data_IF_001219929893
#
_entry.id   IF_001219929893
#
_cell.length_a   1.000
_cell.length_b   1.000
_cell.length_c   1.000
_cell.angle_alpha   90.00
_cell.angle_beta   90.00
_cell.angle_gamma   90.00
#
_symmetry.space_group_name_H-M   'P 1'
#
loop_
_entity.id
_entity.type
_entity.pdbx_description
1 polymer ?
#
# COMPACT_ATOMS: atom_id res chain seq x y z
N UNK A 1 16.84 90.09 -39.43
CA UNK A 1 18.23 90.72 -39.73
C UNK A 1 18.97 90.45 -38.81
N UNK A 2 20.86 90.67 -39.72
CA UNK A 2 22.09 91.37 -38.69
C UNK A 2 22.96 89.87 -38.31
N UNK A 3 23.61 89.87 -39.09
CA UNK A 3 24.85 88.98 -39.66
C UNK A 3 26.19 89.75 -38.28
N UNK A 4 27.11 89.02 -37.62
CA UNK A 4 27.76 89.46 -37.14
C UNK A 4 28.86 88.73 -36.23
N UNK A 5 30.36 88.25 -36.24
CA UNK A 5 31.12 88.75 -36.73
C UNK A 5 31.90 87.83 -35.92
N UNK A 6 33.09 86.80 -36.57
CA UNK A 6 34.11 86.21 -35.75
C UNK A 6 34.88 86.62 -34.52
N UNK A 7 34.94 85.93 -33.97
CA UNK A 7 36.42 86.11 -32.75
C UNK A 7 36.89 84.63 -32.52
N UNK A 8 38.17 85.09 -32.94
CA UNK A 8 39.05 83.77 -32.85
C UNK A 8 39.61 83.79 -31.89
N UNK A 9 39.83 82.56 -30.92
CA UNK A 9 40.71 82.38 -29.61
C UNK A 9 40.96 80.74 -29.53
N UNK A 10 42.48 80.92 -30.08
CA UNK A 10 43.49 79.72 -29.46
C UNK A 10 43.52 78.21 -29.42
N UNK A 11 43.92 77.69 -30.59
CA UNK A 11 44.77 76.20 -30.46
C UNK A 11 45.08 76.11 -29.34
N UNK A 12 44.97 75.15 -28.38
CA UNK A 12 45.70 74.06 -27.45
C UNK A 12 45.67 72.73 -27.97
N UNK A 13 46.79 72.58 -27.93
CA UNK A 13 47.17 71.26 -28.24
C UNK A 13 46.19 70.11 -27.86
N UNK A 14 45.03 68.88 -28.17
CA UNK A 14 44.84 68.12 -27.52
C UNK A 14 45.68 66.78 -27.42
N UNK A 15 46.07 66.44 -26.98
CA UNK A 15 47.07 65.00 -27.24
C UNK A 15 45.84 64.17 -27.35
N UNK A 16 46.10 64.10 -28.62
CA UNK A 16 45.46 62.71 -29.17
C UNK A 16 46.16 61.43 -28.49
N UNK A 17 45.18 60.42 -27.18
CA UNK A 17 45.85 59.57 -27.56
C UNK A 17 45.24 58.75 -28.55
N UNK A 18 45.91 58.10 -29.61
CA UNK A 18 46.26 56.95 -30.47
C UNK A 18 45.53 56.17 -29.91
N UNK A 19 45.06 55.55 -29.79
CA UNK A 19 44.26 53.92 -29.01
C UNK A 19 44.52 53.37 -30.11
N UNK A 20 45.90 52.85 -30.50
CA UNK A 20 46.18 51.70 -31.47
C UNK A 20 45.36 50.89 -31.01
N UNK A 21 44.23 50.36 -31.75
CA UNK A 21 43.27 49.27 -31.50
C UNK A 21 44.39 47.92 -32.44
N UNK A 22 44.93 46.81 -31.44
CA UNK A 22 45.62 45.83 -32.27
C UNK A 22 45.06 45.55 -33.72
N UNK A 23 45.52 46.05 -34.66
CA UNK A 23 45.35 45.52 -36.52
C UNK A 23 45.98 44.18 -36.51
N UNK A 24 45.10 43.14 -35.95
CA UNK A 24 45.49 41.86 -36.37
C UNK A 24 44.96 41.13 -36.14
N UNK A 25 43.53 41.11 -36.71
CA UNK A 25 42.30 40.14 -37.03
C UNK A 25 43.01 39.74 -38.47
N UNK A 26 43.67 38.57 -38.88
CA UNK A 26 43.95 37.67 -39.40
C UNK A 26 42.89 37.04 -39.61
N UNK A 27 42.33 36.92 -41.29
CA UNK A 27 41.17 36.87 -41.41
C UNK A 27 41.13 35.19 -41.74
N UNK A 28 41.09 34.79 -40.89
CA UNK A 28 40.70 32.79 -40.92
C UNK A 28 39.59 32.80 -40.90
N UNK A 29 38.99 33.19 -41.79
CA UNK A 29 37.34 33.09 -42.35
C UNK A 29 36.73 32.61 -43.04
N UNK A 30 37.65 31.33 -44.04
CA UNK A 30 37.38 30.03 -44.35
C UNK A 30 37.29 28.60 -43.65
N UNK A 31 39.31 28.75 -43.20
CA UNK A 31 39.19 27.59 -42.70
C UNK A 31 38.31 27.29 -41.07
N UNK A 32 37.88 28.27 -40.33
CA UNK A 32 36.71 27.55 -39.54
C UNK A 32 35.64 27.56 -39.40
N UNK A 33 35.05 27.72 -40.55
CA UNK A 33 33.75 27.74 -41.63
C UNK A 33 33.39 26.40 -41.94
N UNK A 34 35.07 25.97 -42.48
CA UNK A 34 34.95 24.33 -42.88
C UNK A 34 34.82 23.50 -41.62
N UNK A 35 35.94 23.32 -40.67
CA UNK A 35 36.06 22.81 -39.39
C UNK A 35 34.28 22.95 -38.75
N UNK A 36 33.77 24.19 -38.68
CA UNK A 36 32.70 24.14 -38.35
C UNK A 36 31.51 23.71 -39.01
N UNK A 37 31.87 23.62 -40.68
CA UNK A 37 30.39 22.53 -41.16
C UNK A 37 30.67 21.47 -40.88
N UNK A 38 32.01 20.51 -40.76
CA UNK A 38 32.22 19.24 -40.53
C UNK A 38 32.11 18.95 -39.50
N UNK A 39 32.47 19.60 -38.33
CA UNK A 39 31.70 19.48 -37.09
C UNK A 39 30.13 19.21 -36.42
N UNK A 40 29.73 20.38 -37.49
CA UNK A 40 28.42 20.14 -36.90
C UNK A 40 28.08 19.36 -37.52
N UNK A 41 28.08 18.81 -39.20
CA UNK A 41 27.15 17.78 -40.02
C UNK A 41 27.50 16.38 -39.65
N UNK A 42 28.97 16.46 -39.11
CA UNK A 42 29.01 14.63 -38.62
C UNK A 42 29.22 14.44 -37.12
N UNK A 43 29.59 15.04 -36.49
CA UNK A 43 29.53 15.63 -35.04
C UNK A 43 28.14 15.80 -34.43
N UNK A 44 28.06 16.46 -34.66
CA UNK A 44 26.64 16.92 -33.96
C UNK A 44 25.36 16.48 -34.45
N UNK A 45 25.33 16.77 -35.85
CA UNK A 45 24.08 15.55 -36.36
C UNK A 45 24.16 14.42 -35.96
N UNK A 46 25.04 13.29 -36.06
CA UNK A 46 25.79 12.02 -35.34
C UNK A 46 24.64 12.01 -34.26
N UNK A 47 25.63 12.93 -32.94
CA UNK A 47 25.34 12.03 -31.41
C UNK A 47 23.84 13.08 -31.97
N UNK A 48 23.18 13.82 -32.37
CA UNK A 48 21.95 14.01 -32.09
C UNK A 48 20.81 12.61 -32.95
N UNK A 49 21.07 12.23 -33.45
CA UNK A 49 20.61 10.87 -34.22
C UNK A 49 20.68 9.69 -32.83
N UNK A 50 21.93 9.93 -32.47
CA UNK A 50 21.81 8.63 -31.40
C UNK A 50 21.08 9.14 -30.26
N UNK A 51 20.92 10.25 -30.08
CA UNK A 51 20.42 10.80 -28.88
C UNK A 51 18.73 10.74 -28.84
N UNK A 52 18.27 10.75 -29.92
CA UNK A 52 16.77 10.68 -30.18
C UNK A 52 16.36 9.27 -30.55
N UNK A 53 17.43 8.20 -30.73
CA UNK A 53 17.32 6.57 -31.03
C UNK A 53 17.19 6.06 -29.46
N UNK A 54 18.64 6.81 -28.68
CA UNK A 54 18.34 5.76 -27.26
C UNK A 54 17.19 6.60 -26.03
N UNK A 55 17.02 7.88 -26.61
CA UNK A 55 15.78 8.76 -26.12
C UNK A 55 14.76 7.93 -26.60
N UNK A 56 14.03 7.56 -27.77
CA UNK A 56 12.66 6.43 -28.51
C UNK A 56 12.82 4.93 -27.34
N UNK A 57 13.99 4.89 -27.13
CA UNK A 57 14.12 2.92 -26.46
C UNK A 57 14.31 3.38 -25.01
N UNK A 58 14.65 4.37 -24.57
CA UNK A 58 13.91 4.35 -22.99
C UNK A 58 12.57 4.65 -22.55
N UNK A 59 11.92 5.54 -23.59
CA UNK A 59 10.53 6.59 -23.27
C UNK A 59 9.91 4.44 -23.63
N UNK A 60 10.03 3.63 -24.90
CA UNK A 60 9.63 2.41 -24.54
C UNK A 60 9.82 1.27 -23.39
N UNK A 61 10.71 1.47 -23.13
CA UNK A 61 11.19 0.62 -22.04
C UNK A 61 10.53 0.97 -20.58
N UNK A 62 10.33 2.28 -20.48
CA UNK A 62 9.37 2.95 -19.77
C UNK A 62 8.03 2.83 -19.60
N UNK A 63 7.94 2.68 -20.62
CA UNK A 63 5.75 2.07 -20.73
C UNK A 63 5.66 0.71 -20.81
N UNK A 64 7.02 0.05 -21.05
CA UNK A 64 7.07 -1.58 -20.75
C UNK A 64 7.17 -2.11 -19.51
N UNK A 65 7.72 -1.23 -18.47
CA UNK A 65 7.63 -1.43 -17.32
C UNK A 65 6.61 -0.72 -16.37
N UNK A 66 5.83 0.31 -16.83
CA UNK A 66 4.60 0.41 -16.42
C UNK A 66 3.57 -0.67 -16.47
N UNK A 67 3.42 -0.99 -17.52
CA UNK A 67 2.48 -2.14 -17.86
C UNK A 67 3.12 -3.05 -17.09
N UNK A 68 4.12 -3.42 -16.74
CA UNK A 68 4.55 -4.87 -16.24
C UNK A 68 3.78 -4.72 -14.92
N UNK A 69 4.43 -3.49 -14.33
CA UNK A 69 4.02 -3.05 -13.14
C UNK A 69 2.46 -3.08 -12.68
N UNK A 70 1.88 -2.17 -13.57
CA UNK A 70 0.25 -2.59 -13.46
C UNK A 70 -0.56 -3.92 -13.35
N UNK A 71 -0.07 -4.90 -14.55
CA UNK A 71 -0.26 -6.38 -14.55
C UNK A 71 -0.02 -7.10 -13.31
N UNK A 72 1.23 -6.66 -12.57
CA UNK A 72 1.31 -7.35 -11.84
C UNK A 72 0.93 -7.11 -10.54
N UNK A 73 0.73 -5.72 -10.24
CA UNK A 73 -0.27 -5.36 -9.23
C UNK A 73 -1.35 -6.04 -9.17
N UNK A 74 -2.29 -5.35 -10.08
CA UNK A 74 -3.79 -6.23 -10.64
C UNK A 74 -3.81 -7.40 -10.71
N UNK A 75 -2.84 -8.42 -11.47
CA UNK A 75 -2.87 -9.85 -11.47
C UNK A 75 -3.58 -10.22 -10.04
N UNK A 76 -1.94 -9.54 -8.91
CA UNK A 76 -2.20 -9.85 -7.93
C UNK A 76 -3.46 -9.36 -6.91
N UNK A 77 -4.04 -8.19 -7.32
CA UNK A 77 -5.38 -7.89 -5.98
C UNK A 77 -6.55 -9.22 -7.04
N UNK A 78 -6.46 -9.60 -8.28
CA UNK A 78 -7.09 -10.80 -8.46
C UNK A 78 -7.26 -11.90 -7.76
N UNK A 79 -5.62 -12.59 -7.83
CA UNK A 79 -5.71 -13.65 -7.28
C UNK A 79 -5.71 -13.37 -5.74
N UNK A 80 -5.76 -12.41 -5.38
CA UNK A 80 -6.13 -12.25 -3.60
C UNK A 80 -7.42 -12.58 -3.24
N UNK A 81 -8.34 -11.88 -4.15
CA UNK A 81 -9.97 -11.95 -4.14
C UNK A 81 -10.81 -13.27 -3.79
N UNK A 82 -10.14 -14.37 -4.32
CA UNK A 82 -10.29 -15.89 -3.82
C UNK A 82 -10.83 -17.31 -4.48
N UNK A 83 -10.58 -16.48 -6.28
CA UNK A 83 -10.58 -17.32 -7.35
C UNK A 83 -9.59 -17.72 -7.49
N UNK A 84 -9.04 -18.96 -8.46
CA UNK A 84 -8.39 -19.82 -8.97
C UNK A 84 -6.73 -19.40 -9.50
N UNK A 85 -6.60 -18.18 -9.33
CA UNK A 85 -5.24 -17.32 -10.01
C UNK A 85 -4.57 -18.61 -10.89
N UNK A 86 -4.91 -18.38 -12.43
CA UNK A 86 -4.60 -18.88 -13.57
C UNK A 86 -4.54 -17.96 -14.59
N UNK A 87 -4.83 -18.63 -15.67
CA UNK A 87 -4.44 -17.87 -17.13
C UNK A 87 -5.64 -17.37 -17.30
N UNK A 88 -7.07 -17.30 -17.26
CA UNK A 88 -8.09 -16.28 -17.13
C UNK A 88 -7.74 -15.17 -16.38
N UNK A 89 -7.41 -14.98 -15.34
CA UNK A 89 -7.13 -13.84 -14.25
C UNK A 89 -6.29 -13.19 -15.39
N UNK A 90 -4.95 -13.92 -15.94
CA UNK A 90 -3.94 -12.50 -17.22
C UNK A 90 -4.84 -12.66 -17.94
N UNK A 91 -5.66 -13.06 -18.78
CA UNK A 91 -6.48 -12.52 -19.57
C UNK A 91 -7.34 -11.74 -19.49
N UNK A 92 -8.11 -11.35 -18.06
CA UNK A 92 -8.98 -9.86 -17.62
C UNK A 92 -7.78 -9.17 -17.30
N UNK A 93 -6.61 -9.15 -16.97
CA UNK A 93 -5.80 -7.69 -16.55
C UNK A 93 -5.13 -7.26 -17.95
N UNK A 94 -4.84 -8.18 -19.02
CA UNK A 94 -4.38 -8.30 -20.73
C UNK A 94 -4.56 -6.49 -20.90
N UNK A 95 -5.75 -6.34 -20.20
CA UNK A 95 -5.95 -4.49 -20.79
C UNK A 95 -5.08 -3.77 -20.40
N UNK A 96 -4.62 -3.50 -19.41
CA UNK A 96 -3.60 -2.81 -18.84
C UNK A 96 -2.45 -2.56 -19.62
N UNK A 97 -2.01 -3.90 -20.70
CA UNK A 97 -1.23 -3.26 -21.38
C UNK A 97 -1.08 -2.84 -22.41
N UNK A 98 -1.89 -2.59 -22.92
CA UNK A 98 -2.26 -1.12 -23.87
C UNK A 98 -2.98 0.18 -23.03
N UNK A 99 -3.13 0.15 -22.49
CA UNK A 99 -3.82 1.66 -20.97
C UNK A 99 -2.22 2.40 -20.58
N UNK A 100 -1.13 1.11 -20.61
CA UNK A 100 0.28 1.62 -20.38
C UNK A 100 1.24 1.89 -21.51
N UNK A 101 0.65 1.57 -22.73
CA UNK A 101 1.02 1.97 -23.79
C UNK A 101 1.16 2.97 -24.72
N UNK A 102 1.87 3.92 -24.87
CA UNK A 102 1.76 5.27 -25.62
C UNK A 102 1.55 5.29 -26.88
N UNK A 103 0.35 5.69 -27.08
CA UNK A 103 0.08 6.15 -28.41
C UNK A 103 -0.15 5.00 -29.61
N UNK A 104 0.17 4.21 -29.31
CA UNK A 104 0.38 2.40 -30.52
C UNK A 104 -0.19 1.73 -29.39
N UNK A 105 -0.56 1.76 -28.08
CA UNK A 105 -1.65 0.59 -27.68
C UNK A 105 -1.04 -0.49 -27.65
N UNK A 106 0.47 -0.87 -28.51
CA UNK A 106 0.99 -1.98 -28.80
C UNK A 106 2.11 -2.60 -27.95
N UNK A 107 1.77 -2.77 -26.67
CA UNK A 107 2.29 -3.45 -25.90
C UNK A 107 1.62 -5.68 -25.28
N UNK A 108 2.44 -6.17 -25.12
CA UNK A 108 1.90 -7.61 -25.24
C UNK A 108 2.47 -8.39 -23.98
N UNK A 109 2.00 -9.05 -23.85
CA UNK A 109 3.22 -10.46 -22.80
C UNK A 109 3.99 -10.66 -23.41
N UNK A 110 5.10 -11.00 -22.73
CA UNK A 110 6.20 -11.78 -23.42
C UNK A 110 6.17 -13.44 -22.97
N UNK A 111 5.03 -13.83 -24.02
CA UNK A 111 4.55 -15.30 -23.71
C UNK A 111 6.31 -16.36 -24.12
N UNK A 112 6.47 -17.35 -23.47
CA UNK A 112 7.81 -18.27 -24.05
C UNK A 112 7.12 -19.85 -23.13
N UNK A 113 7.91 -20.68 -23.67
CA UNK A 113 7.57 -22.43 -22.95
C UNK A 113 7.53 -22.23 -21.66
N UNK A 114 8.01 -21.38 -20.91
CA UNK A 114 8.22 -21.57 -19.67
C UNK A 114 7.01 -20.41 -18.87
N UNK A 115 6.66 -20.03 -19.18
CA UNK A 115 5.22 -18.73 -19.11
C UNK A 115 4.57 -18.34 -20.61
N UNK A 116 3.50 -19.42 -20.83
CA UNK A 116 3.01 -19.44 -21.85
C UNK A 116 1.52 -18.36 -22.03
N UNK A 117 1.33 -17.87 -20.76
CA UNK A 117 0.38 -16.99 -20.85
C UNK A 117 1.52 -15.11 -20.45
N UNK A 118 2.44 -15.83 -20.88
CA UNK A 118 3.70 -14.44 -20.12
C UNK A 118 3.18 -14.29 -18.53
N UNK A 119 2.80 -14.40 -17.74
CA UNK A 119 2.66 -14.77 -16.20
C UNK A 119 3.11 -15.50 -15.91
N UNK A 120 3.85 -15.74 -14.45
CA UNK A 120 4.05 -17.38 -13.70
C UNK A 120 4.07 -16.78 -12.31
N UNK A 121 3.84 -17.41 -11.27
CA UNK A 121 3.54 -17.13 -10.08
C UNK A 121 4.13 -18.51 -8.90
N UNK A 122 3.61 -18.39 -7.64
CA UNK A 122 3.95 -19.76 -6.81
C UNK A 122 2.62 -19.60 -5.85
N UNK A 123 2.37 -20.49 -5.14
CA UNK A 123 0.63 -21.04 -4.98
C UNK A 123 -0.40 -20.54 -5.35
N UNK A 124 -0.38 -20.47 -6.88
CA UNK A 124 -1.34 -20.52 -7.47
C UNK A 124 -1.58 -21.52 -8.89
N UNK A 125 -2.55 -20.88 -9.61
CA UNK A 125 -2.80 -21.76 -11.20
C UNK A 125 -1.85 -21.67 -12.23
N UNK A 126 -1.04 -21.03 -11.81
CA UNK A 126 0.29 -20.11 -13.15
C UNK A 126 1.44 -21.38 -12.78
N UNK A 127 2.16 -21.44 -13.58
CA UNK A 127 3.35 -22.11 -13.84
C UNK A 127 4.63 -21.46 -12.82
N UNK A 128 5.06 -22.19 -12.30
CA UNK A 128 6.59 -21.72 -11.45
C UNK A 128 7.27 -20.90 -12.42
N UNK A 129 7.50 -19.59 -11.33
CA UNK A 129 8.36 -19.03 -12.35
C UNK A 129 10.08 -19.18 -12.13
N UNK A 130 11.03 -19.08 -13.29
CA UNK A 130 11.96 -19.67 -13.20
C UNK A 130 12.64 -18.79 -12.34
N UNK A 131 13.73 -19.34 -11.40
CA UNK A 131 14.56 -18.64 -10.21
C UNK A 131 16.24 -18.38 -10.98
N UNK A 132 16.16 -17.03 -11.44
CA UNK A 132 17.18 -16.24 -11.78
C UNK A 132 18.61 -16.02 -10.32
N UNK A 133 19.52 -16.20 -10.55
CA UNK A 133 20.41 -16.27 -9.92
C UNK A 133 21.75 -15.00 -9.62
N UNK A 134 21.82 -14.38 -11.05
CA UNK A 134 22.48 -13.42 -11.62
C UNK A 134 21.57 -12.59 -12.68
N UNK A 135 22.03 -11.04 -12.61
CA UNK A 135 21.34 -10.12 -13.37
C UNK A 135 22.14 -10.20 -14.96
N UNK A 136 22.47 -11.01 -15.58
CA UNK A 136 22.82 -11.74 -16.56
C UNK A 136 21.89 -10.54 -18.05
N UNK A 137 20.88 -10.86 -17.54
CA UNK A 137 19.94 -9.72 -18.48
C UNK A 137 18.69 -8.93 -17.84
N UNK A 138 18.77 -7.95 -17.86
CA UNK A 138 17.67 -6.67 -17.73
C UNK A 138 16.64 -7.12 -18.20
N UNK A 139 16.03 -7.48 -18.86
CA UNK A 139 14.58 -8.33 -19.61
C UNK A 139 14.02 -9.30 -18.10
N UNK A 140 14.73 -10.19 -17.31
CA UNK A 140 14.76 -10.81 -16.04
C UNK A 140 14.52 -9.91 -14.81
N UNK A 141 13.45 -10.56 -14.37
CA UNK A 141 13.60 -9.91 -12.92
C UNK A 141 14.66 -9.94 -11.84
N UNK A 142 14.69 -9.17 -10.72
CA UNK A 142 16.06 -9.53 -9.52
C UNK A 142 15.57 -10.87 -8.94
N UNK A 143 16.30 -11.08 -8.30
CA UNK A 143 16.21 -12.43 -7.60
C UNK A 143 15.56 -12.21 -6.69
N UNK A 144 14.65 -13.32 -5.90
CA UNK A 144 13.50 -13.25 -4.92
C UNK A 144 14.16 -12.22 -3.77
N UNK A 145 13.45 -11.12 -2.93
CA UNK A 145 13.84 -10.55 -1.84
C UNK A 145 13.93 -11.43 -0.93
N UNK A 146 14.96 -11.65 0.24
CA UNK A 146 15.28 -12.67 1.33
C UNK A 146 13.91 -12.74 2.21
N UNK A 147 12.68 -11.73 2.12
CA UNK A 147 11.96 -11.75 3.03
C UNK A 147 10.52 -12.98 2.27
N UNK A 148 10.88 -13.20 0.88
CA UNK A 148 9.89 -13.74 0.22
C UNK A 148 10.36 -15.62 -0.54
N UNK A 149 11.46 -15.30 0.07
CA UNK A 149 12.27 -16.14 0.11
C UNK A 149 12.86 -17.46 0.96
N UNK A 150 12.98 -16.78 2.46
CA UNK A 150 13.26 -17.52 3.71
C UNK A 150 12.22 -17.63 4.51
N UNK A 151 12.61 -18.52 5.52
CA UNK A 151 11.56 -18.56 6.79
C UNK A 151 9.89 -18.54 6.38
N UNK A 152 9.29 -17.69 7.39
CA UNK A 152 7.57 -17.43 6.86
C UNK A 152 7.42 -17.28 5.65
N UNK A 153 8.50 -16.01 4.78
CA UNK A 153 8.45 -15.50 3.61
C UNK A 153 8.17 -16.55 2.45
N UNK A 154 8.44 -18.28 2.46
CA UNK A 154 8.50 -19.16 1.50
C UNK A 154 7.55 -19.40 1.00
N UNK A 155 6.50 -19.12 1.79
CA UNK A 155 4.96 -19.63 1.38
C UNK A 155 4.14 -18.60 1.13
N UNK A 156 4.38 -17.54 1.23
CA UNK A 156 4.03 -15.93 0.47
C UNK A 156 3.51 -16.44 -0.80
N UNK A 157 2.53 -16.54 -1.48
CA UNK A 157 1.94 -16.38 -2.53
C UNK A 157 2.23 -14.92 -3.50
N UNK A 158 2.60 -15.11 -4.62
CA UNK A 158 3.43 -14.44 -5.66
C UNK A 158 2.95 -14.32 -7.00
N UNK A 159 2.81 -13.22 -7.81
CA UNK A 159 2.95 -13.86 -9.47
C UNK A 159 4.04 -12.50 -9.79
N UNK A 160 4.32 -13.10 -10.99
CA UNK A 160 5.40 -12.29 -12.17
C UNK A 160 5.01 -11.85 -13.78
N UNK A 161 4.54 -10.70 -14.03
CA UNK A 161 4.68 -10.90 -14.82
C UNK A 161 5.21 -9.92 -16.24
N UNK A 162 5.52 -10.36 -17.18
CA UNK A 162 6.16 -9.98 -18.54
C UNK A 162 6.15 -9.39 -19.62
N UNK A 163 6.16 -8.38 -19.75
CA UNK A 163 5.63 -7.55 -21.19
C UNK A 163 7.26 -7.17 -21.94
N UNK A 164 6.53 -7.21 -23.50
CA UNK A 164 7.52 -7.25 -24.57
C UNK A 164 6.91 -6.07 -25.71
N UNK A 165 7.86 -5.61 -26.21
CA UNK A 165 7.81 -4.67 -27.73
C UNK A 165 6.92 -5.10 -28.25
N UNK A 166 5.81 -4.60 -29.08
CA UNK A 166 4.98 -4.78 -30.71
C UNK A 166 5.41 -3.89 -31.38
N UNK A 167 5.26 -4.55 -32.53
CA UNK A 167 5.12 -3.14 -33.71
C UNK A 167 3.58 -3.39 -34.05
N UNK A 168 3.00 -2.27 -35.10
CA UNK A 168 2.32 -2.06 -35.30
C UNK A 168 1.67 -3.17 -36.32
N UNK A 169 2.67 -3.66 -37.53
CA UNK A 169 2.69 -4.41 -38.03
C UNK A 169 2.92 -5.98 -37.56
N UNK A 170 2.75 -5.96 -36.06
CA UNK A 170 2.54 -7.61 -35.31
C UNK A 170 4.07 -8.19 -35.41
N UNK A 171 4.61 -7.23 -35.87
CA UNK A 171 6.34 -7.22 -35.25
C UNK A 171 6.82 -7.12 -33.91
N UNK A 172 8.05 -7.88 -33.55
CA UNK A 172 8.56 -8.00 -31.96
C UNK A 172 9.35 -6.86 -31.67
N UNK A 173 9.99 -6.24 -32.78
CA UNK A 173 11.25 -5.23 -31.93
C UNK A 173 10.72 -3.59 -32.62
N UNK A 174 11.64 -2.52 -31.84
CA UNK A 174 11.64 -1.07 -32.19
C UNK A 174 12.79 -1.14 -33.21
N UNK A 175 12.27 -0.60 -34.53
CA UNK A 175 13.21 0.15 -35.20
C UNK A 175 13.70 1.78 -35.20
N UNK A 176 15.05 1.98 -34.86
CA UNK A 176 15.29 2.85 -34.41
C UNK A 176 15.22 4.02 -35.32
N UNK A 177 14.73 5.26 -35.51
CA UNK A 177 14.50 6.41 -36.26
C UNK A 177 15.27 6.63 -37.45
N UNK A 178 16.76 6.70 -36.92
CA UNK A 178 17.41 7.12 -37.71
C UNK A 178 18.80 5.76 -37.97
N UNK A 179 18.35 4.50 -37.37
CA UNK A 179 19.32 3.61 -37.68
C UNK A 179 18.92 2.55 -38.96
N UNK A 180 19.59 1.79 -39.26
CA UNK A 180 19.33 0.86 -40.48
C UNK A 180 18.05 -0.36 -39.30
N UNK A 181 16.95 -0.64 -40.30
CA UNK A 181 15.86 -1.23 -40.43
C UNK A 181 16.00 -2.97 -39.68
N UNK A 182 17.14 -3.17 -40.16
CA UNK A 182 17.61 -4.49 -40.10
C UNK A 182 17.72 -5.49 -38.38
N UNK A 183 17.97 -4.37 -38.17
CA UNK A 183 18.50 -4.86 -36.14
C UNK A 183 16.94 -4.14 -35.72
N UNK A 184 16.15 -5.70 -35.94
CA UNK A 184 14.63 -5.47 -35.11
C UNK A 184 15.20 -5.75 -33.36
N UNK A 185 15.23 -4.51 -32.41
CA UNK A 185 16.06 -4.82 -30.77
C UNK A 185 14.29 -5.20 -30.02
N UNK A 186 13.85 -6.14 -29.81
CA UNK A 186 13.29 -7.08 -28.49
C UNK A 186 13.78 -6.39 -27.26
N UNK A 187 12.87 -5.24 -26.90
CA UNK A 187 13.02 -5.43 -25.34
C UNK A 187 11.86 -5.66 -24.45
N UNK A 188 12.18 -6.44 -23.32
CA UNK A 188 11.55 -7.26 -22.39
C UNK A 188 11.57 -6.22 -21.08
N UNK A 189 10.34 -6.74 -20.10
CA UNK A 189 10.43 -5.84 -18.71
C UNK A 189 9.60 -7.06 -18.00
N UNK A 190 9.73 -7.19 -16.80
CA UNK A 190 9.16 -7.86 -15.84
C UNK A 190 8.38 -6.74 -14.31
N UNK A 191 7.71 -7.44 -13.30
CA UNK A 191 7.25 -6.95 -12.76
C UNK A 191 6.89 -8.20 -11.70
N UNK A 192 6.96 -7.95 -10.34
CA UNK A 192 6.40 -9.07 -9.35
C UNK A 192 5.54 -8.20 -8.32
N UNK A 193 4.25 -8.54 -7.47
CA UNK A 193 3.50 -8.73 -6.32
C UNK A 193 3.34 -9.85 -5.60
N UNK A 194 3.29 -9.59 -4.59
CA UNK A 194 3.18 -10.70 -3.40
C UNK A 194 1.45 -10.10 -2.85
N UNK A 195 1.29 -11.26 -2.25
CA UNK A 195 0.10 -10.81 -1.40
C UNK A 195 -0.74 -11.96 -0.36
N UNK A 196 -0.84 -11.84 0.70
CA UNK A 196 -1.24 -12.20 1.47
C UNK A 196 -1.79 -11.18 2.74
N UNK A 197 -2.12 -11.83 3.91
CA UNK A 197 -2.35 -11.05 5.02
C UNK A 197 -1.65 -10.10 5.26
N UNK A 198 -1.85 -8.99 5.86
CA UNK A 198 -0.80 -7.96 6.13
C UNK A 198 0.37 -8.66 7.59
N UNK A 199 1.30 -8.16 7.10
CA UNK A 199 2.65 -8.42 8.10
C UNK A 199 2.57 -8.02 9.37
N UNK A 200 1.25 -7.06 9.66
CA UNK A 200 1.45 -5.63 10.64
C UNK A 200 0.19 -4.91 10.55
N UNK A 201 0.32 -4.06 11.48
CA UNK A 201 -1.04 -3.04 11.97
C UNK A 201 -0.72 -1.81 12.21
N UNK A 202 -0.03 -1.62 13.40
CA UNK A 202 0.41 -0.42 13.55
C UNK A 202 -0.18 -0.49 15.46
N UNK A 203 -0.67 0.56 15.98
CA UNK A 203 -0.93 0.97 17.62
C UNK A 203 -2.30 0.81 17.58
N UNK A 204 -2.76 -0.38 18.32
CA UNK A 204 -4.03 -0.48 18.35
C UNK A 204 -4.64 -0.31 19.87
N UNK A 205 -6.19 -0.18 19.98
CA UNK A 205 -6.46 -0.06 20.84
C UNK A 205 -6.57 -1.17 22.14
N UNK A 206 -5.88 -1.01 23.44
CA UNK A 206 -5.27 -2.30 23.98
C UNK A 206 -7.10 -2.87 24.42
N UNK A 207 -7.57 -3.29 23.78
CA UNK A 207 -8.92 -3.61 23.86
C UNK A 207 -8.96 -5.49 23.14
N UNK A 208 -8.42 -6.11 23.69
CA UNK A 208 -8.11 -7.65 23.48
C UNK A 208 -9.28 -8.69 23.15
N UNK A 209 -10.36 -9.53 21.82
CA UNK A 209 -11.50 -10.18 22.18
C UNK A 209 -10.77 -11.85 21.88
N UNK A 210 -12.13 -13.07 22.11
CA UNK A 210 -11.33 -13.89 21.35
C UNK A 210 -11.88 -14.66 19.84
N UNK A 211 -10.74 -15.08 19.40
CA UNK A 211 -11.02 -15.22 18.24
C UNK A 211 -12.29 -15.91 18.20
N UNK A 212 -13.07 -17.39 18.69
CA UNK A 212 -13.95 -17.54 18.34
C UNK A 212 -15.01 -16.86 18.67
N UNK A 213 -15.25 -15.30 19.40
CA UNK A 213 -16.33 -15.12 19.70
C UNK A 213 -16.58 -13.78 18.45
N UNK A 214 -14.99 -13.33 17.93
CA UNK A 214 -14.87 -13.11 16.58
C UNK A 214 -15.88 -13.41 15.26
N UNK A 215 -15.44 -14.90 15.27
CA UNK A 215 -15.47 -15.67 13.87
C UNK A 215 -17.13 -16.20 14.31
N UNK A 216 -17.90 -16.26 15.44
CA UNK A 216 -19.21 -16.37 15.18
C UNK A 216 -20.20 -14.87 15.08
N UNK A 217 -19.20 -13.73 15.27
CA UNK A 217 -20.02 -12.26 14.92
C UNK A 217 -19.79 -11.63 13.22
N UNK A 218 -18.50 -12.50 13.14
CA UNK A 218 -18.01 -12.29 11.47
C UNK A 218 -18.36 -13.30 10.35
N UNK A 219 -19.31 -14.15 10.83
CA UNK A 219 -19.47 -15.69 10.05
C UNK A 219 -17.81 -16.24 9.32
N UNK A 220 -17.04 -16.13 10.29
CA UNK A 220 -15.56 -16.67 10.13
C UNK A 220 -14.95 -15.49 8.86
N UNK A 221 -15.19 -14.51 9.09
CA UNK A 221 -14.47 -12.99 8.25
C UNK A 221 -15.43 -13.01 7.02
N UNK A 222 -16.84 -13.16 6.87
CA UNK A 222 -17.69 -13.06 5.97
C UNK A 222 -18.42 -12.02 5.68
N UNK A 223 -18.65 -11.86 7.36
CA UNK A 223 -19.35 -10.58 7.77
C UNK A 223 -19.23 -9.27 8.29
N UNK A 224 -19.20 -8.25 7.43
CA UNK A 224 -18.76 -6.48 7.85
C UNK A 224 -19.86 -5.86 7.22
N UNK A 225 -19.81 -5.17 8.31
CA UNK A 225 -20.60 -3.67 8.23
C UNK A 225 -19.94 -2.72 6.48
N UNK A 226 -20.85 -2.67 6.07
CA UNK A 226 -20.38 -1.49 4.50
C UNK A 226 -19.73 -0.74 4.77
N UNK A 227 -18.53 -0.14 3.96
CA UNK A 227 -17.16 1.28 4.06
C UNK A 227 -17.99 2.20 5.03
N UNK A 228 -17.21 2.96 5.32
CA UNK A 228 -18.27 4.13 5.70
C UNK A 228 -18.71 5.36 5.21
N UNK A 229 -19.75 5.95 5.52
CA UNK A 229 -19.98 6.92 6.21
C UNK A 229 -20.34 7.84 6.85
N UNK A 230 -19.69 6.88 8.24
CA UNK A 230 -20.32 7.09 9.60
C UNK A 230 -19.35 8.11 10.53
N UNK A 231 -19.47 9.68 10.52
CA UNK A 231 -19.21 10.54 11.07
C UNK A 231 -20.08 11.08 12.42
N UNK A 232 -20.64 10.42 13.18
CA UNK A 232 -21.11 11.31 14.21
C UNK A 232 -20.15 11.78 15.64
N UNK A 233 -20.58 12.84 16.00
CA UNK A 233 -19.49 13.10 17.07
C UNK A 233 -20.23 12.49 18.35
N UNK A 234 -19.05 12.32 19.52
CA UNK A 234 -19.48 12.01 21.14
C UNK A 234 -20.52 13.51 21.38
N UNK A 235 -21.32 12.97 21.96
CA UNK A 235 -22.19 14.16 22.91
C UNK A 235 -22.74 14.72 21.94
N UNK A 236 -23.30 14.73 20.83
CA UNK A 236 -24.13 15.50 20.25
C UNK A 236 -25.74 14.81 21.07
N UNK A 237 -26.59 15.72 20.85
CA UNK A 237 -27.99 15.17 21.80
C UNK A 237 -28.98 16.34 20.94
N UNK A 238 -30.30 15.31 20.50
CA UNK A 238 -30.20 13.98 20.52
C UNK A 238 -29.41 13.13 19.72
N UNK A 239 -29.04 11.74 20.04
CA UNK A 239 -28.31 10.87 19.71
C UNK A 239 -29.22 10.57 18.12
N UNK A 240 -28.75 10.06 17.28
CA UNK A 240 -29.22 9.71 15.98
C UNK A 240 -29.46 8.47 16.10
N UNK A 241 -30.01 7.33 15.36
CA UNK A 241 -30.09 5.65 15.32
C UNK A 241 -29.33 4.92 14.90
N UNK A 242 -28.88 4.20 14.71
CA UNK A 242 -28.02 3.40 13.80
C UNK A 242 -28.49 3.06 12.39
N UNK A 243 -27.79 2.75 11.33
CA UNK A 243 -28.31 2.89 10.09
C UNK A 243 -28.70 1.52 9.77
N UNK A 244 -30.12 1.29 9.04
CA UNK A 244 -30.81 0.48 9.17
C UNK A 244 -30.05 -1.05 8.45
N UNK A 245 -28.83 -0.60 7.31
CA UNK A 245 -27.66 -1.78 6.89
C UNK A 245 -26.85 -1.89 7.52
N UNK A 246 -26.16 -1.06 8.85
CA UNK A 246 -25.56 -1.74 9.80
C UNK A 246 -26.53 -2.49 10.82
N UNK A 247 -27.24 -2.43 11.38
CA UNK A 247 -27.93 -2.90 12.47
C UNK A 247 -27.81 -4.32 12.69
N UNK A 248 -27.77 -4.98 11.52
CA UNK A 248 -27.51 -6.59 11.82
C UNK A 248 -26.14 -7.01 11.83
N UNK A 249 -25.19 -6.05 11.82
CA UNK A 249 -23.65 -6.00 12.05
C UNK A 249 -23.12 -5.81 13.65
N UNK A 250 -24.35 -5.07 14.17
CA UNK A 250 -23.90 -4.50 15.45
C UNK A 250 -23.54 -5.25 16.40
N UNK A 251 -22.23 -5.41 17.43
CA UNK A 251 -22.10 -6.39 18.31
C UNK A 251 -21.68 -5.86 19.34
N UNK A 252 -21.90 -5.78 20.96
CA UNK A 252 -21.36 -5.61 22.09
C UNK A 252 -20.23 -6.67 22.33
N UNK A 253 -19.16 -6.26 23.41
CA UNK A 253 -18.13 -6.99 23.68
C UNK A 253 -17.86 -6.90 25.09
N UNK A 254 -18.11 -7.56 25.87
CA UNK A 254 -18.22 -7.60 27.22
C UNK A 254 -16.95 -7.98 28.25
N UNK A 255 -16.59 -7.36 29.25
CA UNK A 255 -16.02 -8.03 30.49
C UNK A 255 -16.61 -8.16 31.07
N UNK A 256 -15.58 -9.55 32.17
CA UNK A 256 -15.71 -10.26 33.05
C UNK A 256 -17.36 -11.22 33.16
N UNK A 257 -18.20 -10.60 32.06
CA UNK A 257 -19.65 -11.51 32.47
C UNK A 257 -19.45 -12.78 31.41
N UNK A 258 -19.81 -13.64 31.88
CA UNK A 258 -19.23 -14.90 31.38
C UNK A 258 -20.85 -15.26 30.00
N UNK A 259 -21.93 -13.91 30.12
CA UNK A 259 -23.08 -13.80 29.57
C UNK A 259 -23.02 -12.94 28.12
N UNK A 260 -21.79 -12.70 27.82
CA UNK A 260 -21.48 -11.91 26.35
C UNK A 260 -20.62 -13.02 25.51
N UNK A 261 -19.78 -14.41 25.83
CA UNK A 261 -19.21 -14.96 25.37
C UNK A 261 -20.02 -16.06 24.32
N UNK A 262 -19.89 -16.25 23.39
CA UNK A 262 -20.59 -17.25 22.24
C UNK A 262 -19.95 -18.23 22.30
N UNK A 263 -19.15 -18.77 22.53
CA UNK A 263 -17.83 -19.82 22.72
C UNK A 263 -17.59 -19.99 23.88
N UNK A 264 -17.80 -21.45 24.42
CA UNK A 264 -17.20 -22.40 25.38
C UNK A 264 -15.90 -22.92 24.90
N UNK A 265 -15.00 -22.42 25.13
CA UNK A 265 -13.96 -22.96 24.79
C UNK A 265 -12.62 -23.92 25.58
N UNK A 266 -11.82 -24.83 25.61
CA UNK A 266 -10.89 -25.50 25.97
C UNK A 266 -9.92 -24.66 27.11
N UNK A 267 -9.65 -24.97 28.69
CA UNK A 267 -8.73 -24.22 29.31
C UNK A 267 -7.60 -23.67 28.32
N UNK A 268 -7.39 -22.65 28.70
CA UNK A 268 -6.28 -21.93 28.29
C UNK A 268 -6.87 -20.96 26.46
N UNK A 269 -7.97 -21.02 25.95
CA UNK A 269 -8.71 -20.23 24.73
C UNK A 269 -9.54 -19.37 25.45
N UNK A 270 -10.11 -19.50 26.80
CA UNK A 270 -11.26 -18.16 27.35
C UNK A 270 -10.79 -17.53 28.23
N UNK A 271 -11.01 -16.01 28.17
CA UNK A 271 -11.08 -15.47 29.20
C UNK A 271 -12.07 -14.82 29.76
N UNK A 272 -12.25 -14.76 31.09
CA UNK A 272 -14.03 -14.32 31.64
C UNK A 272 -14.95 -13.21 31.02
N UNK A 273 -15.68 -13.12 30.23
CA UNK A 273 -16.20 -12.26 29.51
C UNK A 273 -16.15 -11.90 28.08
N UNK A 274 -15.26 -12.81 27.53
CA UNK A 274 -14.89 -12.86 25.89
C UNK A 274 -14.02 -11.46 25.71
N UNK A 275 -14.12 -10.37 25.92
CA UNK A 275 -13.11 -9.21 26.13
C UNK A 275 -12.12 -9.05 27.19
N UNK A 276 -11.10 -8.70 27.51
CA UNK A 276 -10.18 -8.12 28.36
C UNK A 276 -8.65 -7.12 27.62
N UNK A 277 -8.36 -6.43 28.46
CA UNK A 277 -7.63 -4.95 28.22
C UNK A 277 -6.28 -5.51 28.15
N UNK A 278 -5.86 -5.26 27.12
CA UNK A 278 -4.11 -5.43 27.22
C UNK A 278 -3.33 -4.16 27.98
N UNK A 279 -2.00 -4.79 28.42
CA UNK A 279 -0.91 -3.38 29.24
C UNK A 279 -0.65 -2.25 28.24
N UNK A 280 -1.21 -1.33 28.38
CA UNK A 280 -1.02 -0.14 27.05
C UNK A 280 0.53 0.41 27.21
N UNK A 281 1.10 0.36 25.90
CA UNK A 281 2.12 1.42 25.67
C UNK A 281 2.12 2.80 25.74
N UNK A 282 2.18 3.01 26.56
CA UNK A 282 2.04 5.07 26.46
C UNK A 282 0.43 4.95 26.17
N UNK A 283 -0.18 6.03 25.58
CA UNK A 283 -1.28 6.71 25.52
C UNK A 283 -2.96 5.78 25.26
N UNK A 284 -2.72 5.13 25.88
CA UNK A 284 -3.90 3.99 25.36
C UNK A 284 -4.31 3.15 23.75
N UNK A 285 -2.74 2.90 23.71
CA UNK A 285 -2.46 1.94 22.51
C UNK A 285 -1.75 0.95 23.26
N UNK A 286 -1.99 -0.61 22.85
CA UNK A 286 -1.23 -1.79 22.69
C UNK A 286 -0.63 -1.70 21.05
N UNK A 287 1.08 -1.79 21.31
CA UNK A 287 1.62 -2.12 20.37
C UNK A 287 1.66 -3.74 19.98
N UNK A 288 1.20 -3.98 18.90
CA UNK A 288 1.36 -5.51 18.50
C UNK A 288 2.35 -6.09 17.64
N UNK A 289 3.02 -6.63 17.43
CA UNK A 289 4.10 -7.27 16.86
C UNK A 289 3.91 -8.81 16.67
N UNK A 290 4.10 -9.15 15.11
CA UNK A 290 3.66 -10.48 14.51
C UNK A 290 4.31 -11.76 15.74
N UNK A 291 3.05 -12.49 15.99
CA UNK A 291 3.37 -13.46 16.97
C UNK A 291 3.84 -12.87 18.20
N UNK A 292 3.19 -11.99 18.75
CA UNK A 292 2.95 -11.48 20.32
C UNK A 292 2.44 -12.18 21.53
N UNK A 293 3.29 -12.30 22.22
CA UNK A 293 2.89 -12.61 23.52
C UNK A 293 2.28 -11.02 24.54
N UNK A 294 1.44 -10.35 24.23
CA UNK A 294 0.91 -9.28 24.84
C UNK A 294 0.38 -9.47 26.43
N UNK A 295 0.84 -8.73 27.44
CA UNK A 295 0.16 -9.41 28.86
C UNK A 295 -1.06 -8.22 29.01
N UNK A 296 -1.60 -8.72 29.75
CA UNK A 296 -3.11 -7.82 30.10
C UNK A 296 -3.06 -7.61 31.16
N UNK A 297 -3.92 -6.61 31.35
CA UNK A 297 -4.58 -5.82 32.76
C UNK A 297 -5.64 -6.53 32.84
N UNK A 298 -6.28 -7.56 33.43
CA UNK A 298 -6.91 -8.12 33.82
C UNK A 298 -8.05 -7.49 34.77
N UNK A 299 -8.23 -6.54 34.48
CA UNK A 299 -9.06 -5.54 35.40
C UNK A 299 -10.49 -5.79 34.80
N UNK A 300 -11.84 -5.32 35.53
CA UNK A 300 -13.30 -4.17 35.19
C UNK A 300 -12.11 -2.93 34.42
N UNK A 301 -11.51 -1.70 34.85
CA UNK A 301 -11.81 -0.68 34.29
C UNK A 301 -10.48 -0.50 33.18
N UNK A 302 -10.61 0.46 32.17
CA UNK A 302 -9.57 0.40 31.35
C UNK A 302 -8.19 0.59 31.89
N UNK A 303 -7.02 0.32 31.63
CA UNK A 303 -5.82 0.47 31.83
C UNK A 303 -5.19 2.12 32.08
N UNK A 304 -4.44 2.40 32.68
CA UNK A 304 -4.07 3.82 32.99
C UNK A 304 -4.80 5.12 32.18
N UNK A 305 -3.84 5.79 31.43
CA UNK A 305 -4.88 7.01 30.69
C UNK A 305 -5.53 6.53 29.59
N UNK A 306 -6.05 5.23 29.61
CA UNK A 306 -7.19 4.43 28.13
C UNK A 306 -8.31 4.88 29.36
N UNK A 307 -8.41 4.92 30.31
CA UNK A 307 -10.18 5.55 30.95
C UNK A 307 -10.19 7.07 30.52
N UNK A 308 -9.35 8.19 30.08
CA UNK A 308 -9.77 9.01 30.37
C UNK A 308 -9.72 9.54 28.03
N UNK A 309 -8.44 8.14 27.57
CA UNK A 309 -9.06 8.66 26.30
C UNK A 309 -10.18 8.12 25.63
N UNK A 310 -10.86 7.03 26.19
CA UNK A 310 -11.54 6.10 25.38
C UNK A 310 -12.67 6.67 24.40
N UNK A 311 -13.34 7.91 25.23
CA UNK A 311 -14.30 8.99 24.35
C UNK A 311 -13.58 9.57 23.63
N UNK A 312 -12.59 9.63 22.77
CA UNK A 312 -11.21 10.56 21.94
C UNK A 312 -11.96 9.65 20.71
N UNK A 313 -11.73 7.78 21.14
CA UNK A 313 -11.96 7.19 20.02
C UNK A 313 -13.70 6.68 19.77
N UNK A 314 -14.60 7.09 20.35
CA UNK A 314 -16.05 6.99 19.87
C UNK A 314 -16.27 7.67 18.65
N UNK A 315 -17.06 7.22 17.61
CA UNK A 315 -17.18 7.61 16.46
C UNK A 315 -15.98 7.09 15.55
N UNK A 316 -15.19 6.87 15.94
CA UNK A 316 -14.02 6.60 15.02
C UNK A 316 -13.76 5.11 14.52
N UNK A 317 -12.89 4.75 13.95
CA UNK A 317 -12.40 2.78 13.34
C UNK A 317 -10.98 2.84 13.81
N UNK A 318 -11.26 1.91 15.31
CA UNK A 318 -10.32 1.14 15.76
C UNK A 318 -9.84 0.14 15.70
N UNK A 319 -8.55 -0.68 15.95
CA UNK A 319 -8.39 -1.86 15.89
C UNK A 319 -8.27 -2.60 17.20
N UNK A 320 -8.70 -3.63 17.02
CA UNK A 320 -9.09 -4.13 17.90
C UNK A 320 -8.61 -5.88 18.38
N UNK A 321 -7.46 -6.01 18.57
CA UNK A 321 -6.07 -7.34 18.98
C UNK A 321 -7.02 -8.51 18.59
N UNK A 322 -7.20 -9.79 18.66
CA UNK A 322 -7.84 -10.91 18.44
C UNK A 322 -6.62 -11.65 19.24
N UNK A 323 -7.40 -12.58 20.34
CA UNK A 323 -6.48 -13.51 20.91
C UNK A 323 -6.81 -15.04 20.08
N UNK A 324 -5.89 -15.85 20.03
CA UNK A 324 -6.46 -17.29 19.81
C UNK A 324 -6.04 -18.43 21.15
N UNK A 325 -5.06 -17.38 22.18
CA UNK A 325 -5.11 -18.45 23.20
C UNK A 325 -4.48 -17.13 24.52
N UNK A 326 -4.83 -17.35 25.30
CA UNK A 326 -4.30 -16.81 27.26
C UNK A 326 -3.79 -17.77 28.24
N UNK A 327 -2.55 -17.39 28.72
CA UNK A 327 -2.11 -18.18 29.91
C UNK A 327 -2.06 -17.33 31.08
N UNK A 328 -2.02 -17.88 32.22
CA UNK A 328 -2.47 -17.26 33.82
C UNK A 328 -3.52 -16.82 34.02
N UNK A 329 -3.67 -15.75 34.97
CA UNK A 329 -4.76 -15.24 35.20
C UNK A 329 -4.61 -14.34 35.95
N UNK A 330 -5.85 -13.08 36.27
CA UNK A 330 -5.28 -11.48 36.61
C UNK A 330 -4.27 -10.96 36.39
N UNK A 331 -3.91 -9.96 37.06
CA UNK A 331 -2.57 -8.90 36.35
C UNK A 331 -1.28 -9.70 35.92
N UNK A 332 -1.33 -11.06 35.52
CA UNK A 332 0.08 -12.16 34.71
C UNK A 332 -0.97 -12.87 33.73
N UNK A 333 -1.86 -12.42 32.98
CA UNK A 333 -2.55 -13.25 32.29
C UNK A 333 -1.60 -12.50 30.65
N UNK A 334 -1.44 -13.99 30.21
CA UNK A 334 -0.75 -13.49 28.88
C UNK A 334 -1.76 -13.49 27.65
N UNK A 335 -1.67 -12.84 25.94
CA UNK A 335 -2.41 -13.13 25.54
C UNK A 335 -1.55 -13.10 24.10
N UNK A 336 -1.73 -14.38 23.73
CA UNK A 336 -1.07 -15.00 22.05
C UNK A 336 -2.15 -14.33 20.99
N UNK A 337 -1.44 -12.97 20.93
CA UNK A 337 -2.53 -12.09 19.74
C UNK A 337 -2.54 -12.96 17.81
N UNK A 338 -3.85 -13.56 17.54
CA UNK A 338 -3.60 -14.04 16.18
C UNK A 338 -3.42 -12.79 15.36
N UNK A 339 -4.34 -11.77 15.45
CA UNK A 339 -4.18 -10.64 14.77
C UNK A 339 -5.23 -9.42 15.25
N UNK A 340 -5.06 -8.58 14.03
CA UNK A 340 -6.14 -7.40 14.74
C UNK A 340 -7.30 -7.47 13.62
N UNK A 341 -8.41 -6.83 14.50
CA UNK A 341 -9.51 -6.84 13.05
C UNK A 341 -10.01 -4.88 13.76
N UNK A 342 -10.29 -4.13 12.35
CA UNK A 342 -10.89 -3.16 12.49
C UNK A 342 -12.69 -2.97 12.70
N UNK A 343 -13.05 -2.06 13.51
CA UNK A 343 -13.61 -1.84 14.45
C UNK A 343 -14.31 -0.24 14.66
N UNK A 344 -15.54 -0.58 14.46
CA UNK A 344 -16.54 1.33 14.69
C UNK A 344 -16.59 1.04 15.98
N UNK A 345 -16.00 2.00 16.94
CA UNK A 345 -16.57 2.13 18.17
C UNK A 345 -17.44 3.27 18.93
N UNK A 346 -18.88 2.52 18.58
CA UNK A 346 -20.35 3.29 18.51
C UNK A 346 -20.40 3.60 19.76
N UNK A 347 -20.16 3.06 21.00
CA UNK A 347 -20.07 3.31 22.64
C UNK A 347 -19.95 2.45 23.26
N UNK A 348 -19.86 2.90 24.67
CA UNK A 348 -19.75 1.93 25.76
C UNK A 348 -20.54 2.10 27.02
N UNK A 349 -20.70 1.00 27.60
CA UNK A 349 -21.67 1.21 28.88
C UNK A 349 -20.83 0.17 30.22
N UNK A 350 -21.94 1.34 31.16
CA UNK A 350 -21.15 1.03 32.63
C UNK A 350 -19.46 0.71 32.15
N UNK A 351 -18.50 1.60 31.67
CA UNK A 351 -16.93 1.02 31.86
C UNK A 351 -16.39 1.54 33.18
N UNK A 352 -16.00 0.84 34.29
CA UNK A 352 -15.64 1.42 35.32
C UNK A 352 -14.60 2.56 35.46
N UNK A 353 -14.69 3.80 36.11
CA UNK A 353 -13.73 4.91 35.79
C UNK A 353 -13.45 5.93 34.43
N UNK A 354 -14.01 5.10 33.73
CA UNK A 354 -13.91 5.77 32.07
C UNK A 354 -14.82 7.21 32.48
N UNK A 355 -14.01 8.60 32.03
CA UNK A 355 -14.33 9.66 32.32
C UNK A 355 -14.77 10.32 30.60
N UNK A 356 -16.02 11.20 31.03
CA UNK A 356 -16.34 12.01 31.42
C UNK A 356 -17.27 11.37 32.15
N UNK A 357 -17.70 9.65 31.66
CA UNK A 357 -19.36 9.31 32.03
C UNK A 357 -18.86 8.16 31.58
N UNK A 358 -19.39 6.74 32.79
CA UNK A 358 -19.50 5.39 32.69
C UNK A 358 -19.98 4.78 31.40
N UNK A 359 -20.99 5.59 30.55
CA UNK A 359 -21.85 5.40 29.41
C UNK A 359 -21.85 6.58 28.71
N UNK A 360 -21.20 6.11 27.41
CA UNK A 360 -21.49 7.08 26.31
C UNK A 360 -21.31 6.53 24.87
N UNK A 361 -22.21 7.16 23.98
CA UNK A 361 -22.24 6.47 23.09
C UNK A 361 -22.24 7.62 21.59
N UNK A 362 -22.42 6.99 20.38
CA UNK A 362 -22.79 8.11 19.25
C UNK A 362 -24.03 8.23 18.49
N UNK A 363 -24.23 6.47 18.81
CA UNK A 363 -25.39 6.33 18.18
C UNK A 363 -26.46 6.05 19.42
N UNK A 364 -27.81 6.26 19.00
CA UNK A 364 -28.56 5.49 19.97
C UNK A 364 -28.68 3.64 20.00
N UNK A 365 -28.31 3.37 21.21
CA UNK A 365 -27.75 2.16 22.01
C UNK A 365 -29.37 1.19 21.30
N UNK A 366 -28.90 -0.07 20.34
CA UNK A 366 -29.67 -1.14 19.48
C UNK A 366 -30.14 -1.55 20.80
N UNK A 367 -31.37 -2.02 21.13
CA UNK A 367 -32.05 -3.06 22.51
C UNK A 367 -31.16 -4.72 22.42
N UNK A 368 -30.96 -4.78 21.34
CA UNK A 368 -30.64 -6.13 20.65
C UNK A 368 -29.32 -6.39 21.49
N UNK A 369 -28.04 -5.28 22.12
CA UNK A 369 -27.16 -5.46 22.69
C UNK A 369 -27.15 -5.99 23.80
N UNK A 370 -28.46 -4.82 24.57
CA UNK A 370 -28.48 -5.44 25.91
C UNK A 370 -30.04 -6.23 26.62
N UNK A 371 -30.56 -6.14 25.65
CA UNK A 371 -32.07 -7.10 25.90
C UNK A 371 -32.19 -8.09 26.92
N UNK A 372 -31.33 -8.95 26.93
CA UNK A 372 -30.71 -10.16 28.06
C UNK A 372 -29.36 -11.06 27.78
N UNK A 373 -28.42 -10.61 28.08
CA UNK A 373 -28.39 -10.63 29.67
C UNK A 373 -27.80 -9.58 30.52
N UNK A 374 -27.54 -8.33 30.19
CA UNK A 374 -27.23 -6.95 30.51
C UNK A 374 -27.65 -6.96 32.05
N UNK A 375 -27.34 -6.61 32.93
CA UNK A 375 -28.01 -5.98 34.66
C UNK A 375 -27.02 -4.40 34.70
N UNK A 376 -27.48 -3.46 35.14
CA UNK A 376 -26.78 -2.41 35.77
C UNK A 376 -25.50 -2.35 36.07
N UNK A 377 -24.72 -3.67 36.33
CA UNK A 377 -23.21 -3.76 36.41
C UNK A 377 -22.30 -4.20 35.00
N UNK A 378 -23.12 -4.99 33.91
CA UNK A 378 -22.56 -5.65 33.29
C UNK A 378 -21.88 -4.43 32.15
N UNK A 379 -20.45 -4.42 31.91
CA UNK A 379 -19.17 -3.67 31.21
C UNK A 379 -19.23 -4.10 29.79
N UNK A 380 -19.30 -3.12 28.69
CA UNK A 380 -19.38 -3.38 27.47
C UNK A 380 -18.48 -2.57 26.80
N UNK A 381 -17.89 -2.39 25.42
CA UNK A 381 -17.79 -1.47 24.40
C UNK A 381 -19.12 -2.47 23.34
N UNK A 382 -19.72 -1.22 22.32
CA UNK A 382 -19.99 -1.91 21.36
C UNK A 382 -19.77 -1.12 20.32
N UNK A 383 -20.19 -1.91 18.81
CA UNK A 383 -19.86 -1.48 17.54
C UNK A 383 -19.78 -2.12 16.45
N UNK A 384 -19.27 -2.55 15.42
CA UNK A 384 -19.30 -2.96 14.47
C UNK A 384 -17.88 -3.67 13.34
N UNK A 385 -17.68 -4.65 13.64
CA UNK A 385 -16.43 -4.67 12.27
C UNK A 385 -16.82 -4.13 10.77
N UNK A 386 -15.87 -3.57 10.15
CA UNK A 386 -15.83 -2.79 8.97
C UNK A 386 -14.94 -3.66 7.58
N UNK A 387 -13.85 -4.85 8.75
CA UNK A 387 -12.89 -5.59 7.78
C UNK A 387 -12.84 -6.85 8.67
N UNK A 388 -11.84 -7.60 8.11
CA UNK A 388 -11.28 -8.80 8.39
C UNK A 388 -10.23 -8.95 9.37
N UNK A 389 -9.21 -9.88 10.12
CA UNK A 389 -8.74 -9.61 10.60
C UNK A 389 -6.84 -10.22 9.93
N UNK A 390 -6.49 -8.89 10.59
CA UNK A 390 -4.84 -8.40 9.74
C UNK A 390 -3.93 -9.11 11.01
N UNK A 391 -2.69 -9.74 10.58
CA UNK A 391 -1.61 -10.22 11.26
C UNK A 391 -0.59 -8.80 12.30
N UNK A 392 -0.43 -9.23 13.06
CA UNK A 392 0.01 -8.46 14.11
C UNK A 392 1.33 -7.63 13.71
N UNK A 393 2.34 -6.98 13.32
CA UNK A 393 3.55 -6.47 13.28
C UNK A 393 3.71 -4.99 12.11
N UNK A 394 4.95 -4.67 11.77
CA UNK A 394 5.17 -3.79 10.87
C UNK A 394 5.12 -4.15 9.65
N UNK A 395 4.29 -3.21 8.67
CA UNK A 395 4.20 -3.73 7.19
C UNK A 395 5.03 -4.47 6.09
N UNK A 396 4.16 -5.47 5.23
CA UNK A 396 4.73 -6.39 4.82
C UNK A 396 3.43 -7.43 4.40
N UNK A 397 3.66 -8.20 3.78
CA UNK A 397 2.94 -9.65 3.48
C UNK A 397 3.17 -10.88 4.81
N UNK A 398 2.20 -10.96 5.23
CA UNK A 398 2.50 -11.78 6.27
C UNK A 398 2.17 -13.57 5.43
N UNK A 399 2.07 -14.70 5.98
CA UNK A 399 2.53 -15.83 5.99
C UNK A 399 1.35 -16.52 6.64
N UNK A 400 0.64 -16.04 7.78
CA UNK A 400 -0.58 -16.84 8.01
C UNK A 400 -2.02 -16.82 7.44
N UNK A 401 -2.92 -17.72 8.21
CA UNK A 401 -3.78 -18.04 7.22
C UNK A 401 -4.89 -16.99 6.87
N UNK A 402 -5.14 -16.26 5.74
CA UNK A 402 -5.85 -14.93 5.61
C UNK A 402 -7.37 -14.80 6.36
N UNK A 403 -7.69 -13.98 7.05
CA UNK A 403 -8.80 -13.92 7.64
C UNK A 403 -9.71 -12.60 7.54
N UNK A 404 -9.62 -12.67 5.94
CA UNK A 404 -10.66 -11.55 5.28
C UNK A 404 -10.36 -9.95 5.48
N UNK A 405 -9.10 -9.78 5.44
CA UNK A 405 -8.06 -8.50 5.03
C UNK A 405 -6.81 -9.20 4.21
N UNK A 406 -6.17 -8.92 2.91
CA UNK A 406 -5.11 -9.12 2.25
C UNK A 406 -4.91 -7.60 1.99
N UNK A 407 -2.92 -7.73 1.75
CA UNK A 407 -2.31 -6.88 1.41
C UNK A 407 -1.79 -7.43 0.34
N UNK A 408 -1.58 -6.40 -1.08
CA UNK A 408 -0.89 -6.82 -2.32
C UNK A 408 -0.14 -5.57 -2.00
N UNK A 409 1.10 -6.44 -2.13
CA UNK A 409 2.81 -5.29 -2.30
C UNK A 409 3.98 -5.94 -3.34
N UNK A 410 3.96 -4.86 -4.48
CA UNK A 410 5.32 -4.89 -4.88
C UNK A 410 6.69 -5.53 -4.42
N UNK A 411 6.96 -6.81 -4.98
CA UNK A 411 7.90 -7.63 -4.64
C UNK A 411 8.91 -7.92 -5.24
N UNK A 412 9.61 -6.84 -6.01
CA UNK A 412 10.49 -6.60 -6.53
C UNK A 412 12.13 -6.43 -5.77
#
# INVERSE_FOLDING_TARGET
>A
MGLALLTALRRRPQCVVEVELPKNVHPERGGVAVIAAVVVAFVMLGALAISVDVGFFKLERGQLQNAADATALALAQECASGDDCGPAEVDEVANLLGDNSWTDGETRYDTNPGRPDGACGRGVGLPGCATVLSLDNLAQCPPLPNWLTFGAGANIPYVETYTNTRTRDGGDGLLPWFGEADAEVTQSTCARAAWGPPAGTGPTLPLTMNLCDWNTTTENGTKFAPPPQYSTSPGTSPLEEVPSEVLAHVVGLFTHDSKGTKCSGSPGQEYPGGFAWLDPEGDCVADIDDNSIVPGDTGAPPPGNCKDLLQTYLGSEVLVPIFDSVSGTGANGEFHISGVASFYLAGFGNVPSAQPSKSTAVYVEPSTICANPCNSSSTYVWGWFTSGLAKAGSGGVGSGPSRGVTVVVPAG
#
